data_IF_592624683576
#
_entry.id   IF_592624683576
#
_cell.length_a   1.000
_cell.length_b   1.000
_cell.length_c   1.000
_cell.angle_alpha   90.00
_cell.angle_beta   90.00
_cell.angle_gamma   90.00
#
_symmetry.space_group_name_H-M   'P 1'
#
loop_
_entity.id
_entity.type
_entity.pdbx_description
1 polymer ?
#
# COMPACT_ATOMS: atom_id res chain seq x y z
N UNK A 1 0.55 11.78 3.22
CA UNK A 1 0.27 10.44 3.89
C UNK A 1 1.93 10.17 3.26
N UNK A 2 2.35 10.06 4.43
CA UNK A 2 3.64 9.18 3.93
C UNK A 2 3.25 7.64 3.05
N UNK A 3 3.89 7.46 2.43
CA UNK A 3 3.80 5.82 1.30
C UNK A 3 4.78 5.15 1.52
N UNK A 4 5.00 4.68 2.60
CA UNK A 4 6.03 3.89 2.85
C UNK A 4 5.21 2.38 2.05
N UNK A 5 6.04 1.22 1.94
CA UNK A 5 5.75 -0.29 1.68
C UNK A 5 6.14 -0.99 3.06
N UNK A 6 4.87 -1.14 3.43
CA UNK A 6 4.76 -1.75 4.52
C UNK A 6 5.11 -3.38 4.81
N UNK A 7 5.62 -4.07 6.00
CA UNK A 7 6.09 -5.40 6.12
C UNK A 7 5.14 -5.92 6.41
N UNK A 8 4.84 -7.52 5.34
CA UNK A 8 3.98 -7.97 5.52
C UNK A 8 3.45 -8.96 6.05
N UNK A 9 4.26 -9.23 7.23
CA UNK A 9 3.55 -9.42 8.93
C UNK A 9 3.16 -8.64 9.51
N UNK A 10 3.01 -7.14 8.88
CA UNK A 10 2.43 -6.30 9.85
C UNK A 10 0.58 -5.92 8.68
N UNK A 11 0.47 -6.44 7.52
CA UNK A 11 -0.61 -6.13 6.96
C UNK A 11 -1.48 -7.34 7.60
N UNK A 12 -0.89 -8.77 8.06
CA UNK A 12 -2.01 -10.01 8.46
C UNK A 12 -2.20 -9.67 10.11
N UNK A 13 -1.22 -8.44 10.90
CA UNK A 13 -1.53 -8.35 12.35
C UNK A 13 -2.44 -7.29 11.84
N UNK A 14 -2.73 -6.25 10.85
CA UNK A 14 -3.90 -5.58 11.48
C UNK A 14 -5.06 -5.98 10.88
N UNK A 15 -4.88 -6.96 9.49
CA UNK A 15 -6.20 -7.94 9.33
C UNK A 15 -6.77 -8.45 10.50
N UNK A 16 -6.14 -9.36 10.74
CA UNK A 16 -6.54 -9.99 12.16
C UNK A 16 -6.82 -9.11 13.27
N UNK A 17 -6.36 -8.14 13.19
CA UNK A 17 -7.36 -7.35 14.59
C UNK A 17 -8.86 -7.10 13.96
N UNK A 18 -8.82 -6.47 12.54
CA UNK A 18 -9.51 -6.33 11.86
C UNK A 18 -10.74 -7.08 11.83
N UNK A 19 -10.52 -8.17 11.42
CA UNK A 19 -11.12 -9.69 11.34
C UNK A 19 -11.87 -9.79 12.70
N UNK A 20 -11.04 -10.03 13.62
CA UNK A 20 -11.72 -10.22 14.89
C UNK A 20 -12.63 -8.78 15.37
N UNK A 21 -12.30 -8.01 14.82
CA UNK A 21 -13.53 -6.66 14.96
C UNK A 21 -14.78 -6.80 14.70
N UNK A 22 -14.42 -7.18 13.33
CA UNK A 22 -15.61 -7.55 12.25
C UNK A 22 -16.54 -8.52 13.02
N UNK A 23 -15.74 -9.55 13.29
CA UNK A 23 -16.74 -10.94 13.65
C UNK A 23 -17.32 -10.84 14.94
N UNK A 24 -16.54 -10.50 16.01
CA UNK A 24 -16.62 -10.61 17.44
C UNK A 24 -17.40 -9.53 17.72
N UNK A 25 -17.39 -7.94 17.50
CA UNK A 25 -18.24 -7.35 18.17
C UNK A 25 -17.60 -6.92 19.46
N UNK A 26 -18.87 -6.88 20.71
CA UNK A 26 -18.58 -6.10 22.22
C UNK A 26 -18.92 -7.83 22.93
N UNK A 27 -19.35 -8.94 22.25
CA UNK A 27 -19.62 -10.38 23.27
C UNK A 27 -18.92 -11.27 22.36
N UNK A 28 -18.62 -12.37 23.27
CA UNK A 28 -17.76 -13.19 23.22
C UNK A 28 -17.81 -14.29 21.81
N UNK A 29 -16.49 -13.94 21.21
CA UNK A 29 -16.36 -15.66 20.31
C UNK A 29 -17.63 -15.92 19.54
N UNK A 30 -17.78 -15.02 18.47
CA UNK A 30 -18.25 -15.37 17.30
C UNK A 30 -17.69 -16.58 16.12
N UNK A 31 -18.08 -17.58 15.48
CA UNK A 31 -17.28 -18.37 14.60
C UNK A 31 -16.48 -17.32 13.37
N UNK A 32 -15.64 -17.72 12.40
CA UNK A 32 -15.19 -16.82 11.49
C UNK A 32 -16.13 -17.70 10.34
N UNK A 33 -17.21 -16.88 9.81
CA UNK A 33 -18.10 -18.07 9.03
C UNK A 33 -17.66 -17.81 7.57
N UNK A 34 -16.60 -16.79 7.44
CA UNK A 34 -15.90 -16.17 6.10
C UNK A 34 -14.29 -16.46 6.18
N UNK A 35 -13.85 -16.57 5.32
CA UNK A 35 -12.11 -16.17 5.33
C UNK A 35 -11.75 -14.98 5.44
N UNK A 36 -11.04 -14.16 5.96
CA UNK A 36 -11.00 -12.65 5.22
C UNK A 36 -10.38 -12.50 4.57
N UNK A 37 -9.79 -13.47 3.57
CA UNK A 37 -9.59 -13.12 2.34
C UNK A 37 -10.65 -13.23 1.26
N UNK A 38 -11.67 -13.90 1.41
CA UNK A 38 -12.54 -14.14 0.67
C UNK A 38 -13.68 -12.46 1.01
N UNK A 39 -13.38 -12.31 2.41
CA UNK A 39 -14.01 -10.73 2.74
C UNK A 39 -13.76 -9.61 2.04
N UNK A 40 -12.09 -9.89 1.83
CA UNK A 40 -11.70 -8.80 1.30
C UNK A 40 -11.65 -8.73 -0.57
N UNK A 41 -12.57 -9.85 -1.04
CA UNK A 41 -12.79 -9.50 -2.92
C UNK A 41 -13.56 -8.12 -2.58
N UNK A 42 -13.41 -8.08 -4.04
CA UNK A 42 -13.95 -7.43 -4.94
C UNK A 42 -15.54 -7.67 -4.85
N UNK A 43 -16.14 -6.38 -4.34
CA UNK A 43 -17.58 -6.67 -4.65
C UNK A 43 -18.37 -7.49 -6.19
N UNK A 44 -17.86 -6.78 -7.53
CA UNK A 44 -17.81 -7.56 -8.13
C UNK A 44 -17.63 -9.30 -8.50
N UNK A 45 -17.09 -9.84 -7.47
CA UNK A 45 -16.62 -11.08 -7.52
C UNK A 45 -17.45 -12.14 -6.40
N UNK A 46 -18.76 -11.13 -6.07
CA UNK A 46 -20.02 -10.99 -5.50
C UNK A 46 -19.47 -11.47 -3.65
N UNK A 47 -18.56 -10.98 -3.26
CA UNK A 47 -18.02 -10.81 -2.05
C UNK A 47 -18.45 -9.74 -0.96
N UNK A 48 -18.05 -8.79 -0.02
CA UNK A 48 -18.39 -8.18 0.55
C UNK A 48 -17.80 -6.45 0.39
N UNK A 49 -16.54 -6.97 -0.76
CA UNK A 49 -15.51 -5.91 -0.45
C UNK A 49 -14.85 -4.40 -0.50
N UNK A 50 -14.40 -5.42 0.73
CA UNK A 50 -13.33 -5.16 1.80
C UNK A 50 -12.07 -4.58 0.87
N UNK A 51 -11.09 -3.77 1.12
CA UNK A 51 -10.01 -3.58 0.49
C UNK A 51 -9.16 -4.26 0.86
N UNK A 52 -8.03 -5.34 0.53
CA UNK A 52 -6.90 -5.67 1.45
C UNK A 52 -5.79 -4.99 1.18
N UNK A 53 -5.15 -4.38 2.85
CA UNK A 53 -4.47 -3.91 2.94
C UNK A 53 -3.55 -3.70 1.71
N UNK A 54 -2.67 -4.79 1.53
CA UNK A 54 -1.79 -4.80 0.87
C UNK A 54 -1.84 -4.41 -0.61
N UNK A 55 -3.10 -4.27 -1.48
CA UNK A 55 -3.19 -3.99 -2.36
C UNK A 55 -3.92 -2.67 -2.43
N UNK A 56 -4.43 -2.22 -1.30
CA UNK A 56 -4.35 -0.55 -0.89
C UNK A 56 -3.47 0.01 -0.55
N UNK A 57 -2.08 -0.01 -0.40
CA UNK A 57 -0.91 0.18 -0.05
C UNK A 57 0.18 -0.13 -1.43
N UNK A 58 -0.17 -0.78 -2.06
CA UNK A 58 0.58 -0.67 -3.61
C UNK A 58 0.24 0.27 -4.67
N UNK A 59 -1.43 -0.20 -4.12
CA UNK A 59 -2.31 1.52 -5.10
C UNK A 59 -1.71 3.02 -4.49
N UNK A 60 -1.36 3.09 -3.13
CA UNK A 60 -1.17 4.05 -2.55
C UNK A 60 0.30 4.55 -3.10
N UNK A 61 1.26 3.42 -3.34
CA UNK A 61 2.83 3.71 -3.59
C UNK A 61 2.52 4.43 -5.57
N UNK A 62 1.35 3.22 -6.07
CA UNK A 62 1.61 3.52 -7.31
C UNK A 62 1.36 4.86 -7.91
N UNK A 63 0.15 5.09 -6.68
CA UNK A 63 -0.30 6.39 -6.89
C UNK A 63 0.42 7.60 -6.70
N UNK A 64 1.92 7.54 -5.58
CA UNK A 64 2.27 8.49 -5.35
C UNK A 64 3.61 8.55 -6.55
N UNK A 65 4.01 7.35 -6.87
CA UNK A 65 4.89 7.17 -8.21
C UNK A 65 4.37 8.00 -9.56
N UNK A 66 3.50 8.10 -9.56
CA UNK A 66 2.43 8.71 -10.44
C UNK A 66 2.80 9.82 -10.96
N UNK A 67 2.55 10.39 -9.34
CA UNK A 67 2.86 12.21 -9.11
C UNK A 67 3.95 12.44 -9.61
N UNK A 68 4.91 11.62 -8.85
CA UNK A 68 6.71 12.11 -8.97
C UNK A 68 6.89 12.14 -10.35
N UNK A 69 6.63 11.11 -11.22
CA UNK A 69 6.63 10.91 -12.33
C UNK A 69 6.05 12.08 -12.97
N UNK A 70 4.90 12.77 -13.54
CA UNK A 70 3.67 13.42 -13.85
C UNK A 70 4.24 15.19 -13.58
N UNK A 71 3.85 15.32 -12.23
CA UNK A 71 3.69 16.56 -11.82
C UNK A 71 5.38 16.97 -11.10
N UNK A 72 6.11 17.71 -12.28
CA UNK A 72 8.00 18.02 -12.58
C UNK A 72 8.21 18.98 -11.61
N UNK A 73 6.61 19.97 -11.28
CA UNK A 73 6.85 21.55 -10.61
C UNK A 73 6.50 21.02 -8.86
N UNK A 74 6.31 19.51 -8.32
CA UNK A 74 6.49 19.43 -7.09
C UNK A 74 8.09 19.61 -6.40
N UNK A 75 8.29 20.08 -5.17
CA UNK A 75 9.33 20.03 -4.50
C UNK A 75 9.62 18.74 -4.68
N UNK A 76 8.99 17.54 -3.85
CA UNK A 76 8.89 16.55 -3.93
C UNK A 76 9.42 15.83 -4.82
N UNK A 77 9.48 15.81 -6.29
CA UNK A 77 9.80 15.62 -7.56
C UNK A 77 11.39 16.30 -7.67
N UNK A 78 11.35 17.25 -7.60
CA UNK A 78 12.90 17.88 -7.62
C UNK A 78 13.61 17.60 -6.58
N UNK A 79 13.64 17.36 -5.86
CA UNK A 79 14.08 16.74 -4.69
C UNK A 79 14.47 15.30 -4.51
N UNK A 80 13.54 14.76 -5.24
CA UNK A 80 14.12 12.83 -5.72
C UNK A 80 14.76 13.10 -6.40
N UNK A 81 14.55 13.99 -7.71
CA UNK A 81 15.52 13.71 -9.18
C UNK A 81 16.94 14.79 -8.96
N UNK A 82 16.61 14.87 -8.19
CA UNK A 82 18.21 15.84 -7.45
C UNK A 82 19.41 14.37 -6.75
N UNK A 83 18.35 13.83 -6.35
CA UNK A 83 18.83 12.47 -5.38
C UNK A 83 19.37 11.04 -5.83
N UNK A 84 18.40 11.12 -6.92
CA UNK A 84 18.16 9.70 -7.29
C UNK A 84 17.90 9.36 -8.61
N UNK A 85 18.01 10.04 -9.42
CA UNK A 85 17.88 10.25 -11.03
C UNK A 85 18.21 11.93 -11.75
N UNK A 86 19.89 12.29 -11.32
CA UNK A 86 19.99 13.64 -11.97
C UNK A 86 19.94 13.14 -13.25
N UNK A 87 19.69 14.05 -14.27
CA UNK A 87 19.77 14.08 -15.72
C UNK A 87 18.71 13.12 -16.27
N UNK A 88 18.02 12.27 -15.84
CA UNK A 88 17.26 11.24 -15.99
C UNK A 88 16.11 11.46 -16.08
N UNK A 89 14.83 10.32 -16.12
CA UNK A 89 13.31 10.79 -16.32
C UNK A 89 12.97 9.45 -15.26
N UNK A 90 12.15 9.70 -14.29
CA UNK A 90 11.60 8.62 -12.99
C UNK A 90 11.73 7.20 -13.83
N UNK A 91 11.23 6.91 -14.94
CA UNK A 91 11.11 5.77 -15.28
C UNK A 91 12.48 4.85 -15.82
N UNK A 92 12.78 5.27 -16.06
CA UNK A 92 14.62 5.30 -16.71
C UNK A 92 15.76 5.49 -15.54
N UNK A 93 14.97 6.05 -14.62
CA UNK A 93 16.21 5.82 -13.50
C UNK A 93 16.79 4.76 -13.09
N UNK A 94 18.15 4.66 -12.80
CA UNK A 94 19.18 3.28 -12.65
C UNK A 94 19.67 3.51 -11.09
N UNK A 95 20.09 2.64 -11.25
CA UNK A 95 20.61 2.45 -9.56
C UNK A 95 22.35 3.35 -9.37
N UNK A 96 21.85 4.21 -9.16
CA UNK A 96 23.02 5.25 -8.55
C UNK A 96 24.09 4.55 -7.43
N UNK A 97 24.65 5.55 -6.90
CA UNK A 97 25.81 4.95 -6.14
C UNK A 97 25.64 5.61 -5.04
N UNK A 98 24.52 5.98 -4.86
CA UNK A 98 24.28 6.01 -3.01
C UNK A 98 22.43 5.61 -2.93
N UNK A 99 22.30 4.75 -3.19
CA UNK A 99 20.60 3.96 -3.25
C UNK A 99 20.13 4.30 -1.57
N UNK A 100 18.73 4.51 -1.22
CA UNK A 100 17.93 4.71 0.13
C UNK A 100 17.94 3.25 0.35
N UNK A 101 18.35 3.13 1.76
CA UNK A 101 18.76 1.75 2.76
C UNK A 101 16.99 1.77 2.77
N UNK A 102 16.87 0.29 2.05
CA UNK A 102 15.39 -0.45 2.30
C UNK A 102 15.73 -1.97 2.71
#
# INVERSE_FOLDING_TARGET
MGCFKLPESLFAEIESITARFFWHGEMESKTHWLAWSKVCQPLKDGDLGFRGLKEYNAALLAKQAWRVATETNLLLHQVLRHRYFPGSNFFTAELGHAPSFT
#
